data_IF_513327420529
#
_entry.id   IF_513327420529
#
_cell.length_a   1.000
_cell.length_b   1.000
_cell.length_c   1.000
_cell.angle_alpha   90.00
_cell.angle_beta   90.00
_cell.angle_gamma   90.00
#
_symmetry.space_group_name_H-M   'P 1'
#
loop_
_entity.id
_entity.type
_entity.pdbx_description
1 polymer ?
#
# COMPACT_ATOMS: atom_id res chain seq x y z
N UNK A 1 5.08 12.61 -21.86
CA UNK A 1 5.54 11.83 -21.07
C UNK A 1 6.67 11.49 -21.25
N UNK A 2 7.12 11.30 -20.14
CA UNK A 2 8.76 12.52 -20.08
C UNK A 2 9.53 10.96 -18.74
N UNK A 3 10.78 10.56 -18.50
CA UNK A 3 11.65 10.27 -17.62
C UNK A 3 11.35 10.36 -16.66
N UNK A 4 10.28 10.75 -16.03
CA UNK A 4 9.86 10.98 -14.59
C UNK A 4 8.88 9.94 -14.57
N UNK A 5 7.65 9.81 -15.49
CA UNK A 5 6.70 8.80 -15.82
C UNK A 5 7.47 7.41 -15.56
N UNK A 6 8.35 7.48 -16.31
CA UNK A 6 9.38 5.86 -16.07
C UNK A 6 9.88 5.90 -14.52
N UNK A 7 10.36 6.52 -14.48
CA UNK A 7 11.00 6.68 -12.69
C UNK A 7 9.63 6.02 -11.79
N UNK A 8 8.50 6.70 -11.99
CA UNK A 8 7.62 6.66 -10.93
C UNK A 8 6.85 5.35 -11.23
N UNK A 9 7.01 4.43 -11.97
CA UNK A 9 6.43 3.17 -12.75
C UNK A 9 7.22 2.58 -11.67
N UNK A 10 8.53 1.85 -12.34
CA UNK A 10 9.75 1.47 -11.70
C UNK A 10 10.25 1.75 -10.40
N UNK A 11 9.56 2.48 -9.84
CA UNK A 11 9.26 3.15 -8.52
C UNK A 11 8.44 2.33 -8.12
N UNK A 12 7.16 2.54 -8.15
CA UNK A 12 6.30 2.43 -8.08
C UNK A 12 6.19 0.10 -8.06
N UNK A 13 6.35 -0.89 -9.14
CA UNK A 13 6.74 -1.51 -9.00
C UNK A 13 7.41 -2.09 -7.95
N UNK A 14 8.90 -1.59 -7.92
CA UNK A 14 9.93 -2.35 -7.24
C UNK A 14 9.21 -2.06 -5.79
N UNK A 15 8.32 -1.06 -4.67
CA UNK A 15 7.98 -0.81 -3.76
C UNK A 15 7.12 -2.50 -3.70
N UNK A 16 6.39 -2.55 -4.11
CA UNK A 16 5.48 -4.09 -4.51
C UNK A 16 5.86 -5.44 -4.54
N UNK A 17 7.36 -5.44 -4.60
CA UNK A 17 8.36 -6.67 -5.33
C UNK A 17 9.09 -7.12 -4.49
N UNK A 18 9.88 -6.18 -3.87
CA UNK A 18 11.14 -6.05 -3.23
C UNK A 18 11.14 -6.96 -1.89
N UNK A 19 10.02 -6.71 -1.14
CA UNK A 19 9.83 -7.78 -0.30
C UNK A 19 9.84 -9.39 -0.48
N UNK A 20 9.32 -9.29 -1.77
CA UNK A 20 9.09 -10.79 -2.13
C UNK A 20 10.61 -11.56 -2.46
N UNK A 21 11.51 -10.75 -3.18
CA UNK A 21 12.81 -10.94 -3.68
C UNK A 21 13.76 -11.28 -2.25
N UNK A 22 13.67 -10.34 -1.36
CA UNK A 22 14.21 -10.32 0.21
C UNK A 22 13.96 -11.61 0.59
N UNK A 23 12.58 -11.80 0.80
CA UNK A 23 12.34 -12.98 1.58
C UNK A 23 12.60 -14.53 0.57
N UNK A 24 13.05 -14.20 -1.03
CA UNK A 24 13.27 -15.65 -1.32
C UNK A 24 14.94 -15.86 -1.97
N UNK A 25 15.90 -15.09 -0.85
CA UNK A 25 16.67 -15.04 -0.56
C UNK A 25 17.41 -14.38 -1.80
N UNK A 26 16.99 -13.47 -2.84
CA UNK A 26 17.88 -12.73 -3.68
C UNK A 26 18.77 -11.58 -3.79
N UNK A 27 19.94 -12.03 -4.33
CA UNK A 27 20.83 -10.54 -4.42
C UNK A 27 20.70 -9.74 -4.81
N UNK A 28 21.60 -9.04 -4.58
CA UNK A 28 21.62 -7.13 -5.02
C UNK A 28 21.53 -7.62 -6.72
N UNK A 29 22.59 -8.06 -7.20
CA UNK A 29 22.52 -8.33 -8.45
C UNK A 29 21.17 -8.91 -9.67
N UNK A 30 20.67 -9.77 -8.76
CA UNK A 30 19.52 -10.69 -9.21
C UNK A 30 18.55 -9.44 -9.01
N UNK A 31 18.14 -8.57 -7.91
CA UNK A 31 17.22 -7.71 -7.91
C UNK A 31 17.41 -6.78 -8.61
N UNK A 32 18.76 -6.02 -9.24
CA UNK A 32 19.02 -5.47 -10.29
C UNK A 32 18.34 -5.64 -11.86
N UNK A 33 18.62 -7.13 -11.71
CA UNK A 33 18.21 -7.72 -13.18
C UNK A 33 16.92 -7.51 -13.20
N UNK A 34 16.37 -8.21 -11.89
CA UNK A 34 14.60 -7.88 -12.22
C UNK A 34 14.09 -6.33 -12.44
N UNK A 35 14.89 -5.00 -11.75
CA UNK A 35 13.97 -4.36 -11.82
C UNK A 35 14.22 -3.51 -13.27
N UNK A 36 15.68 -4.01 -14.34
CA UNK A 36 15.80 -3.43 -15.52
C UNK A 36 15.15 -4.45 -16.61
N UNK A 37 14.86 -5.26 -16.81
CA UNK A 37 13.85 -6.17 -17.02
C UNK A 37 12.50 -5.85 -17.56
N UNK A 38 12.04 -5.60 -15.66
CA UNK A 38 11.03 -4.34 -15.76
C UNK A 38 10.86 -3.72 -16.46
N UNK A 39 12.05 -2.29 -16.44
CA UNK A 39 12.10 -1.14 -16.64
C UNK A 39 11.55 -1.25 -18.67
N UNK A 40 12.14 -2.55 -18.96
CA UNK A 40 12.26 -2.46 -20.46
C UNK A 40 11.00 -2.86 -20.59
N UNK A 41 10.39 -3.55 -20.04
CA UNK A 41 8.96 -3.70 -20.12
C UNK A 41 7.84 -2.77 -20.20
N UNK A 42 7.82 -2.02 -19.11
CA UNK A 42 7.50 -0.59 -18.91
C UNK A 42 7.78 0.07 -20.31
N UNK A 43 9.31 -0.15 -20.57
CA UNK A 43 9.40 1.32 -21.89
C UNK A 43 8.59 1.03 -23.23
N UNK A 44 7.02 1.01 -23.13
CA UNK A 44 6.01 1.20 -24.22
C UNK A 44 5.82 2.61 -24.27
N UNK A 45 6.29 3.30 -24.23
CA UNK A 45 6.40 5.13 -24.87
C UNK A 45 6.34 5.18 -26.11
N UNK A 46 5.96 6.32 -27.00
CA UNK A 46 6.06 6.67 -28.18
C UNK A 46 6.66 8.45 -28.22
N UNK A 47 7.99 8.42 -28.23
CA UNK A 47 8.69 7.23 -29.22
C UNK A 47 9.22 6.63 -27.60
N UNK A 48 9.85 5.18 -27.42
CA UNK A 48 10.37 4.90 -26.49
C UNK A 48 11.53 5.41 -25.71
N UNK A 49 11.93 5.14 -24.89
CA UNK A 49 13.77 5.86 -24.24
C UNK A 49 14.60 4.99 -24.69
N UNK A 50 15.55 5.67 -24.58
CA UNK A 50 17.21 5.15 -24.53
C UNK A 50 16.91 3.88 -23.80
N UNK A 51 17.58 2.65 -24.40
CA UNK A 51 18.00 1.70 -23.49
C UNK A 51 19.13 2.48 -22.47
N UNK A 52 19.97 3.60 -22.59
CA UNK A 52 20.89 3.87 -21.61
C UNK A 52 20.44 5.09 -20.77
N UNK A 53 19.14 5.29 -21.05
CA UNK A 53 18.12 6.22 -20.02
C UNK A 53 17.09 5.09 -18.83
N UNK A 54 16.61 3.67 -19.65
CA UNK A 54 16.07 2.64 -18.91
C UNK A 54 16.55 2.27 -17.85
N UNK A 55 18.43 2.16 -18.43
CA UNK A 55 19.21 1.55 -17.80
C UNK A 55 20.01 2.37 -16.46
N UNK A 56 19.64 3.75 -16.80
CA UNK A 56 20.44 4.49 -15.80
C UNK A 56 19.34 4.99 -14.55
N UNK A 57 17.75 4.75 -15.08
CA UNK A 57 16.81 4.65 -14.18
C UNK A 57 16.74 3.37 -13.40
N UNK A 58 16.68 2.52 -14.13
CA UNK A 58 16.76 1.15 -13.32
C UNK A 58 17.05 1.30 -12.21
N UNK A 59 18.86 1.39 -12.25
CA UNK A 59 20.04 1.07 -11.39
C UNK A 59 19.76 2.02 -10.39
N UNK A 60 19.56 3.45 -10.31
CA UNK A 60 19.16 4.53 -9.85
C UNK A 60 17.73 3.67 -8.62
N UNK A 61 17.03 3.68 -9.10
CA UNK A 61 16.04 2.81 -8.49
C UNK A 61 15.98 1.63 -7.76
N UNK A 62 16.50 0.81 -8.78
CA UNK A 62 17.20 -0.59 -7.70
C UNK A 62 18.28 -0.50 -6.41
N UNK A 63 19.05 0.32 -6.80
CA UNK A 63 20.31 0.60 -5.60
C UNK A 63 19.24 1.38 -4.37
N UNK A 64 18.80 2.56 -4.85
CA UNK A 64 18.18 3.11 -3.35
C UNK A 64 16.64 1.92 -2.49
N UNK A 65 15.99 1.47 -3.92
CA UNK A 65 14.93 0.65 -3.10
C UNK A 65 15.79 -0.71 -2.40
N UNK A 66 16.90 -0.82 -2.88
CA UNK A 66 17.45 -2.37 -2.07
C UNK A 66 18.56 -1.79 -0.29
N UNK A 67 19.19 -0.99 -0.58
CA UNK A 67 19.69 -0.08 0.29
C UNK A 67 18.16 0.55 1.47
N UNK A 68 17.45 0.99 1.24
CA UNK A 68 16.14 1.52 2.27
C UNK A 68 15.54 0.88 2.55
N UNK A 69 14.83 -0.47 2.08
CA UNK A 69 13.95 -0.90 2.73
C UNK A 69 14.30 -2.03 3.81
N UNK A 70 13.53 -2.10 4.42
CA UNK A 70 13.48 -2.81 5.54
C UNK A 70 11.86 -3.57 6.31
N UNK A 71 11.94 -4.01 6.52
CA UNK A 71 10.61 -5.11 7.18
C UNK A 71 10.55 -4.36 8.51
N UNK A 72 11.11 -3.77 9.04
CA UNK A 72 10.95 -2.94 10.00
C UNK A 72 9.91 -1.70 9.52
N UNK A 73 10.61 -1.06 8.23
CA UNK A 73 10.12 0.56 8.12
C UNK A 73 8.39 -0.07 7.41
N UNK A 74 8.60 -1.12 6.79
CA UNK A 74 7.03 -1.72 6.13
C UNK A 74 6.23 -2.08 7.22
N UNK A 75 6.48 -2.82 8.12
CA UNK A 75 5.73 -2.90 9.61
C UNK A 75 4.92 -1.57 9.76
N UNK A 76 5.73 -0.71 10.44
CA UNK A 76 6.22 0.42 10.70
C UNK A 76 4.99 1.47 9.73
N UNK A 77 4.64 1.25 8.66
CA UNK A 77 3.74 1.90 7.94
C UNK A 77 2.77 1.44 7.65
N UNK A 78 2.57 0.03 7.57
CA UNK A 78 1.16 -0.81 7.82
C UNK A 78 0.96 -0.34 8.93
N UNK A 79 1.16 -0.28 9.97
CA UNK A 79 0.68 0.00 11.64
C UNK A 79 -0.11 1.49 11.55
N UNK A 80 1.12 1.96 10.89
CA UNK A 80 0.30 3.70 10.81
C UNK A 80 -1.01 3.53 9.92
N UNK A 81 -0.92 2.93 8.98
CA UNK A 81 -1.86 2.75 7.76
C UNK A 81 -2.98 2.08 8.34
N UNK A 82 -2.79 0.93 8.74
CA UNK A 82 -3.67 0.31 9.78
C UNK A 82 -4.52 0.74 10.95
N UNK A 83 -4.06 2.04 11.32
CA UNK A 83 -4.80 2.84 12.77
C UNK A 83 -5.68 3.91 12.01
N UNK A 84 -5.54 4.39 10.83
CA UNK A 84 -5.97 5.23 10.11
C UNK A 84 -7.21 4.27 9.41
N UNK A 85 -7.21 3.69 8.55
CA UNK A 85 -8.14 2.68 7.91
C UNK A 85 -8.73 1.24 9.13
N UNK A 86 -8.70 1.70 10.07
CA UNK A 86 -9.11 0.55 11.20
C UNK A 86 -10.18 0.62 12.28
N UNK A 87 -11.03 0.94 11.31
CA UNK A 87 -12.63 1.08 11.55
C UNK A 87 -13.74 0.66 10.48
N UNK A 88 -14.06 0.01 9.68
CA UNK A 88 -15.51 -0.17 9.21
C UNK A 88 -16.33 0.83 9.32
N UNK A 89 -16.85 1.98 8.97
CA UNK A 89 -17.57 2.67 9.46
C UNK A 89 -18.94 2.22 9.93
N UNK A 90 -19.40 0.65 9.48
CA UNK A 90 -20.33 0.35 10.07
C UNK A 90 -20.09 -0.71 11.27
N UNK A 91 -19.06 -1.06 11.92
CA UNK A 91 -19.10 -2.46 13.04
C UNK A 91 -18.70 -1.28 14.16
N UNK A 92 -19.06 -0.93 15.26
CA UNK A 92 -18.80 -0.50 16.57
C UNK A 92 -17.88 -1.49 17.31
N UNK A 93 -17.31 -1.02 18.67
CA UNK A 93 -16.24 -2.21 19.29
C UNK A 93 -17.16 -3.44 20.07
N UNK A 94 -18.64 -3.28 19.97
CA UNK A 94 -19.47 -4.08 20.29
C UNK A 94 -20.31 -4.80 19.18
N UNK A 95 -19.93 -4.93 17.99
CA UNK A 95 -20.55 -5.06 17.00
C UNK A 95 -21.60 -3.99 16.19
N UNK A 96 -23.02 -4.86 16.01
CA UNK A 96 -24.05 -4.42 15.73
C UNK A 96 -25.34 -4.21 16.64
N UNK A 97 -25.24 -3.36 17.71
CA UNK A 97 -26.41 -3.45 19.13
C UNK A 97 -27.96 -3.09 18.35
N UNK A 98 -27.74 -2.50 17.27
CA UNK A 98 -29.22 -2.22 16.75
C UNK A 98 -30.05 -3.12 16.11
N UNK A 99 -29.03 -4.56 15.89
CA UNK A 99 -29.72 -5.81 15.65
C UNK A 99 -30.56 -6.34 16.66
N UNK A 100 -29.79 -6.44 17.32
CA UNK A 100 -30.26 -7.44 19.21
C UNK A 100 -31.55 -6.09 19.26
N UNK A 101 -31.87 -4.87 19.30
CA UNK A 101 -32.52 -4.34 19.94
C UNK A 101 -34.16 -4.19 18.52
N UNK A 102 -33.70 -4.97 17.74
CA UNK A 102 -34.60 -5.27 16.26
C UNK A 102 -34.85 -4.10 15.97
N UNK A 103 -33.79 -2.58 15.67
CA UNK A 103 -33.63 -1.21 15.35
C UNK A 103 -33.03 -1.20 13.84
N UNK A 104 -33.23 -0.47 13.31
CA UNK A 104 -32.24 0.08 12.15
C UNK A 104 -31.09 0.94 12.29
N UNK A 105 -30.13 0.45 11.48
CA UNK A 105 -28.51 0.98 11.94
C UNK A 105 -29.03 2.52 12.47
N UNK A 106 -29.45 3.47 11.19
CA UNK A 106 -30.05 4.81 11.67
C UNK A 106 -30.91 5.42 12.71
N UNK A 107 -31.78 4.48 12.73
CA UNK A 107 -32.91 4.47 14.39
C UNK A 107 -32.17 4.74 15.42
N UNK A 108 -31.18 3.75 15.32
CA UNK A 108 -30.25 3.45 16.80
C UNK A 108 -29.15 4.86 17.14
N UNK A 109 -28.38 5.21 15.95
CA UNK A 109 -27.65 6.44 16.34
C UNK A 109 -28.28 7.78 16.14
N UNK A 110 -29.67 8.01 15.70
CA UNK A 110 -30.80 8.82 15.92
C UNK A 110 -31.23 9.03 17.37
N UNK A 111 -31.49 7.72 17.84
CA UNK A 111 -32.10 7.95 19.48
C UNK A 111 -31.05 7.89 20.45
N UNK A 112 -29.40 7.34 20.13
CA UNK A 112 -28.53 7.60 20.88
C UNK A 112 -28.24 9.17 21.03
N UNK A 113 -28.56 9.78 19.96
CA UNK A 113 -27.95 11.69 19.89
C UNK A 113 -28.87 12.38 20.31
N UNK A 114 -30.16 11.65 20.55
CA UNK A 114 -31.27 12.68 20.90
C UNK A 114 -31.54 12.34 22.43
N UNK A 115 -30.29 10.89 23.03
CA UNK A 115 -30.54 10.21 24.92
C UNK A 115 -31.71 10.03 24.75
N UNK A 116 -32.46 9.22 24.01
CA UNK A 116 -33.44 8.79 24.46
C UNK A 116 -33.29 6.95 24.12
N UNK A 117 -31.91 6.57 23.91
CA UNK A 117 -31.73 5.67 24.18
C UNK A 117 -29.84 5.61 25.08
N UNK A 118 -29.98 4.30 26.13
CA UNK A 118 -28.90 4.25 27.13
C UNK A 118 -28.57 3.29 27.07
N UNK A 119 -27.34 2.79 26.58
CA UNK A 119 -26.86 2.04 26.23
C UNK A 119 -26.50 1.61 27.78
N UNK A 120 -27.19 -0.25 27.87
CA UNK A 120 -26.35 -1.06 29.14
C UNK A 120 -25.35 -0.66 29.12
N UNK A 121 -25.10 -0.41 30.42
CA UNK A 121 -23.65 -0.33 31.52
C UNK A 121 -23.57 -1.88 31.68
N UNK A 122 -23.06 -2.93 31.25
CA UNK A 122 -22.27 -3.92 31.86
C UNK A 122 -20.99 -3.62 32.13
#
# INVERSE_FOLDING_TARGET
MDGLDAYDEIRSWSYQWIRIYKKNGANAAQWHTAVLSQAENLNQFDPPLMFAEVQAISKSVAKWVWQRFTERHFSALQSVRGKRGGRPKSTTKEGEPWKTLGLSRATYYRRLKSGLLIPDQH
#
